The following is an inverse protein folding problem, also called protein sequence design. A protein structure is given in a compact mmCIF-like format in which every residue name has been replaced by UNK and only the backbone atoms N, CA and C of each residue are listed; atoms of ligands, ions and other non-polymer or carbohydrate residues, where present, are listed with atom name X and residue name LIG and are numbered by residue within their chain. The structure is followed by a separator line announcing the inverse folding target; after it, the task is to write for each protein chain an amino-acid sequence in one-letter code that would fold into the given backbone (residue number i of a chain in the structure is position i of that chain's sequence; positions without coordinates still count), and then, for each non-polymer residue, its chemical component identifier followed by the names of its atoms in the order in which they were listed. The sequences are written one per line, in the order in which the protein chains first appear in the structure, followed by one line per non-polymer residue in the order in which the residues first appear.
data_IF_480668866152
#
_entry.id   IF_480668866152
#
_cell.length_a   1.000
_cell.length_b   1.000
_cell.length_c   1.000
_cell.angle_alpha   90.00
_cell.angle_beta   90.00
_cell.angle_gamma   90.00
#
_symmetry.space_group_name_H-M   'P 1'
#
loop_
_entity.id
_entity.type
_entity.pdbx_description
1 polymer ?
#
# COMPACT_ATOMS: atom_id res chain seq x y z
N UNK A 1 -67.36 -10.76 -45.23
CA UNK A 1 -66.13 -10.82 -44.35
C UNK A 1 -65.89 -12.76 -44.19
N UNK A 2 -64.36 -12.74 -44.39
CA UNK A 2 -64.22 -14.13 -44.27
C UNK A 2 -64.18 -14.12 -42.68
N UNK A 3 -64.69 -15.19 -42.17
CA UNK A 3 -63.99 -15.25 -40.98
C UNK A 3 -63.49 -16.74 -40.88
N UNK A 4 -61.62 -16.25 -40.89
CA UNK A 4 -61.15 -16.48 -40.31
C UNK A 4 -60.92 -18.65 -39.76
N UNK A 5 -61.63 -19.47 -39.75
CA UNK A 5 -61.48 -21.04 -39.10
C UNK A 5 -60.43 -21.16 -38.99
N UNK A 6 -59.41 -20.51 -37.94
CA UNK A 6 -58.79 -21.13 -37.24
C UNK A 6 -58.60 -22.95 -36.72
N UNK A 7 -57.97 -24.03 -36.74
CA UNK A 7 -58.75 -25.14 -36.70
C UNK A 7 -58.28 -25.03 -35.09
N UNK A 8 -59.53 -25.99 -34.66
CA UNK A 8 -59.03 -26.09 -33.16
C UNK A 8 -57.91 -26.66 -33.04
N UNK A 9 -57.42 -27.53 -33.87
CA UNK A 9 -55.63 -28.24 -33.60
C UNK A 9 -54.67 -26.68 -33.45
N UNK A 10 -54.79 -25.64 -34.12
CA UNK A 10 -53.93 -24.65 -33.80
C UNK A 10 -54.16 -23.88 -33.06
N UNK A 11 -55.43 -23.88 -32.14
CA UNK A 11 -55.72 -22.80 -31.25
C UNK A 11 -55.16 -23.80 -30.21
N UNK A 12 -55.16 -25.23 -29.61
CA UNK A 12 -55.19 -25.92 -28.90
C UNK A 12 -53.20 -25.43 -28.76
N UNK A 13 -52.58 -25.79 -29.82
CA UNK A 13 -51.32 -25.27 -29.99
C UNK A 13 -50.75 -24.58 -30.10
N UNK A 14 -51.24 -23.38 -30.17
CA UNK A 14 -50.89 -22.05 -29.64
C UNK A 14 -50.97 -21.93 -28.06
N UNK A 15 -51.86 -21.85 -27.40
CA UNK A 15 -52.88 -22.27 -25.83
C UNK A 15 -51.88 -22.98 -25.27
N UNK A 16 -51.15 -24.03 -26.19
CA UNK A 16 -50.11 -24.69 -25.58
C UNK A 16 -48.54 -24.51 -25.06
N UNK A 17 -48.16 -24.23 -26.57
CA UNK A 17 -46.52 -23.10 -26.43
C UNK A 17 -47.23 -21.96 -25.52
N UNK A 18 -47.98 -20.70 -25.40
CA UNK A 18 -48.06 -19.73 -24.36
C UNK A 18 -48.47 -20.37 -23.24
N UNK A 19 -49.23 -21.37 -22.91
CA UNK A 19 -48.43 -22.64 -21.27
C UNK A 19 -47.01 -22.72 -20.96
N UNK A 20 -46.25 -23.22 -22.26
CA UNK A 20 -45.01 -23.32 -22.06
C UNK A 20 -43.79 -22.35 -21.80
N UNK A 21 -44.35 -21.19 -22.31
CA UNK A 21 -43.71 -19.88 -22.29
C UNK A 21 -43.34 -19.51 -21.11
N UNK A 22 -45.06 -19.14 -20.36
CA UNK A 22 -45.60 -17.96 -19.24
C UNK A 22 -44.88 -19.37 -17.85
N UNK A 23 -44.54 -20.67 -17.99
CA UNK A 23 -44.00 -21.19 -16.80
C UNK A 23 -42.63 -20.79 -16.95
N UNK A 24 -42.06 -20.95 -18.25
CA UNK A 24 -40.32 -20.82 -18.45
C UNK A 24 -40.13 -19.34 -18.11
N UNK A 25 -41.33 -18.60 -18.31
CA UNK A 25 -40.88 -16.96 -17.38
C UNK A 25 -41.38 -16.60 -16.13
N UNK A 26 -42.34 -17.52 -15.86
CA UNK A 26 -42.29 -17.64 -13.96
C UNK A 26 -41.01 -17.99 -13.18
N UNK A 27 -40.61 -19.13 -13.95
CA UNK A 27 -39.36 -19.92 -13.21
C UNK A 27 -38.32 -19.12 -13.37
N UNK A 28 -38.03 -18.34 -15.06
CA UNK A 28 -37.16 -17.31 -14.55
C UNK A 28 -36.88 -16.01 -13.71
N UNK A 29 -38.30 -15.36 -13.97
CA UNK A 29 -38.33 -14.25 -12.67
C UNK A 29 -38.17 -15.00 -11.36
N UNK A 30 -38.80 -15.96 -10.93
CA UNK A 30 -38.85 -16.93 -10.19
C UNK A 30 -37.19 -16.75 -9.52
N UNK A 31 -36.35 -17.53 -10.41
CA UNK A 31 -34.89 -17.04 -10.03
C UNK A 31 -34.55 -15.75 -10.07
N UNK A 32 -34.75 -14.89 -10.54
CA UNK A 32 -34.05 -13.33 -10.73
C UNK A 32 -34.35 -13.06 -9.81
N UNK A 33 -35.66 -13.26 -9.13
CA UNK A 33 -35.90 -12.33 -7.63
C UNK A 33 -35.50 -12.99 -6.72
N UNK A 34 -35.15 -14.46 -6.99
CA UNK A 34 -34.58 -14.96 -5.43
C UNK A 34 -32.89 -14.48 -5.33
N UNK A 35 -32.55 -14.78 -6.66
CA UNK A 35 -31.01 -14.33 -7.00
C UNK A 35 -30.71 -12.62 -7.00
N UNK A 36 -31.42 -12.63 -6.92
CA UNK A 36 -31.00 -10.76 -7.33
C UNK A 36 -30.36 -10.90 -8.54
N UNK A 37 -30.08 -11.51 -9.71
CA UNK A 37 -29.43 -11.58 -11.05
C UNK A 37 -30.08 -11.94 -11.75
N UNK A 38 -30.25 -11.45 -13.60
CA UNK A 38 -30.65 -11.41 -14.25
C UNK A 38 -30.43 -13.12 -14.96
N UNK A 39 -31.07 -13.60 -15.06
CA UNK A 39 -30.97 -15.06 -15.67
C UNK A 39 -30.03 -15.19 -17.16
N UNK A 40 -30.61 -14.53 -18.13
CA UNK A 40 -30.41 -14.45 -19.33
C UNK A 40 -29.49 -13.57 -19.46
N UNK A 41 -28.44 -12.96 -19.21
CA UNK A 41 -27.31 -12.08 -19.69
C UNK A 41 -27.33 -11.83 -21.15
N UNK A 42 -27.42 -12.55 -22.10
CA UNK A 42 -27.57 -12.20 -23.33
C UNK A 42 -28.95 -11.22 -23.92
N UNK A 43 -29.86 -12.20 -23.14
CA UNK A 43 -31.46 -11.21 -23.81
C UNK A 43 -30.83 -9.67 -22.70
N UNK A 44 -30.46 -9.69 -21.84
CA UNK A 44 -30.25 -8.12 -20.62
C UNK A 44 -29.14 -7.29 -21.59
N UNK A 45 -28.37 -8.09 -22.34
CA UNK A 45 -27.15 -7.22 -23.37
C UNK A 45 -27.69 -7.45 -24.39
N UNK A 46 -28.47 -8.03 -24.79
CA UNK A 46 -28.87 -8.02 -26.29
C UNK A 46 -27.87 -8.33 -27.36
N UNK A 47 -27.16 -9.63 -26.84
CA UNK A 47 -26.01 -10.14 -27.77
C UNK A 47 -24.49 -9.26 -27.47
N UNK A 48 -24.43 -7.81 -27.14
CA UNK A 48 -23.21 -7.18 -26.88
C UNK A 48 -22.32 -7.16 -25.50
N UNK A 49 -21.67 -8.59 -25.23
CA UNK A 49 -20.80 -8.02 -24.27
C UNK A 49 -19.63 -7.49 -24.10
N UNK A 50 -19.73 -6.58 -24.46
CA UNK A 50 -18.27 -5.86 -24.79
C UNK A 50 -17.69 -4.99 -23.25
N UNK A 51 -19.05 -4.37 -23.37
CA UNK A 51 -18.83 -3.48 -21.76
C UNK A 51 -19.07 -4.44 -20.76
N UNK A 52 -19.98 -5.52 -20.48
CA UNK A 52 -19.53 -6.48 -19.32
C UNK A 52 -17.88 -7.30 -19.46
N UNK A 53 -17.51 -7.47 -20.50
CA UNK A 53 -16.30 -7.87 -20.55
C UNK A 53 -14.89 -6.98 -19.96
N UNK A 54 -15.35 -5.54 -20.78
CA UNK A 54 -13.97 -4.37 -20.00
C UNK A 54 -14.37 -4.27 -18.85
N UNK A 55 -15.97 -4.13 -17.90
CA UNK A 55 -15.86 -3.89 -16.85
C UNK A 55 -15.04 -5.13 -15.85
N UNK A 56 -15.50 -6.03 -16.41
CA UNK A 56 -14.96 -7.50 -15.34
C UNK A 56 -13.33 -7.28 -15.67
N UNK A 57 -12.80 -7.05 -16.73
CA UNK A 57 -11.07 -6.87 -17.06
C UNK A 57 -10.70 -5.79 -15.98
N UNK A 58 -11.26 -4.50 -16.07
CA UNK A 58 -10.87 -3.22 -15.37
C UNK A 58 -11.56 -3.71 -13.70
N UNK A 59 -12.37 -3.83 -12.92
CA UNK A 59 -12.73 -4.48 -11.86
C UNK A 59 -10.88 -5.39 -11.27
N UNK A 60 -10.73 -6.54 -12.27
CA UNK A 60 -9.67 -7.18 -11.88
C UNK A 60 -8.13 -6.43 -12.25
N UNK A 61 -7.93 -5.59 -12.63
CA UNK A 61 -6.56 -4.96 -12.65
C UNK A 61 -7.13 -4.12 -11.56
N UNK A 62 -8.33 -3.27 -11.21
CA UNK A 62 -8.45 -2.12 -10.25
C UNK A 62 -7.96 -2.86 -9.03
N UNK A 63 -8.19 -3.72 -8.71
CA UNK A 63 -8.31 -5.14 -7.44
C UNK A 63 -7.03 -5.24 -7.32
N UNK A 64 -6.12 -5.40 -8.27
CA UNK A 64 -4.68 -5.54 -8.10
C UNK A 64 -4.26 -4.54 -8.24
N UNK A 65 -4.51 -3.38 -8.37
CA UNK A 65 -4.04 -1.77 -8.13
C UNK A 65 -4.18 -1.65 -6.51
N UNK A 66 -5.26 -1.69 -6.14
CA UNK A 66 -5.92 -1.80 -4.74
C UNK A 66 -4.64 -2.34 -3.34
N UNK A 67 -4.61 -4.08 -3.71
CA UNK A 67 -3.35 -4.50 -2.90
C UNK A 67 -2.06 -4.01 -3.26
N UNK A 68 -2.08 -3.19 -4.36
CA UNK A 68 -0.39 -2.95 -4.38
C UNK A 68 0.13 -1.32 -3.75
N UNK A 69 -1.16 -0.97 -3.82
CA UNK A 69 -0.89 0.62 -3.28
C UNK A 69 -1.21 0.54 -2.06
N UNK A 70 -2.38 -0.33 -1.40
CA UNK A 70 -2.59 -0.17 0.29
C UNK A 70 -0.90 -1.47 0.71
N UNK A 71 -0.64 -2.09 0.37
CA UNK A 71 1.05 -2.54 0.57
C UNK A 71 1.92 -1.51 0.51
N UNK A 72 1.73 -0.72 -0.56
CA UNK A 72 3.25 0.54 -0.24
C UNK A 72 2.53 2.00 0.44
N UNK A 73 1.25 2.14 0.92
CA UNK A 73 1.06 2.77 1.73
C UNK A 73 1.70 1.70 3.34
N UNK A 74 1.27 1.08 3.13
CA UNK A 74 1.65 0.54 4.56
C UNK A 74 3.32 0.45 4.86
N UNK A 75 4.31 0.26 3.60
CA UNK A 75 5.40 0.09 3.47
C UNK A 75 5.90 1.74 3.75
N UNK A 76 5.09 2.84 3.42
CA UNK A 76 5.71 3.80 3.31
C UNK A 76 5.57 4.57 4.80
N UNK A 77 4.84 4.32 5.50
CA UNK A 77 4.15 4.16 6.93
C UNK A 77 5.07 4.20 7.74
N UNK A 78 5.51 2.78 7.36
CA UNK A 78 6.08 1.81 8.68
C UNK A 78 7.85 3.01 8.16
N UNK A 79 8.19 2.90 6.99
CA UNK A 79 9.39 3.77 6.93
C UNK A 79 9.24 5.25 7.70
N UNK A 80 8.28 5.96 7.48
CA UNK A 80 7.99 7.35 8.26
C UNK A 80 8.58 7.44 9.09
N UNK A 81 7.66 6.02 9.96
CA UNK A 81 7.65 5.65 11.46
C UNK A 81 9.15 5.90 11.87
N UNK A 82 9.94 4.59 11.12
CA UNK A 82 11.17 4.27 11.39
C UNK A 82 12.08 5.75 11.40
N UNK A 83 11.87 6.50 10.38
CA UNK A 83 12.60 7.55 10.43
C UNK A 83 12.54 8.48 10.99
N UNK A 84 11.25 8.65 12.01
CA UNK A 84 10.56 9.70 13.25
C UNK A 84 11.41 8.70 14.15
N UNK A 85 11.40 7.74 14.62
CA UNK A 85 12.47 7.44 15.98
C UNK A 85 13.82 7.75 15.71
N UNK A 86 14.08 7.22 14.14
CA UNK A 86 15.81 8.16 14.03
C UNK A 86 15.87 9.88 14.40
N UNK A 87 14.80 10.53 14.30
CA UNK A 87 15.02 11.95 14.30
C UNK A 87 14.49 12.47 16.02
N UNK A 88 14.30 11.25 16.29
CA UNK A 88 13.75 11.47 18.28
C UNK A 88 15.22 11.40 18.64
N UNK A 89 15.90 10.49 18.00
CA UNK A 89 17.43 10.32 18.68
C UNK A 89 18.50 11.92 18.66
N UNK A 90 17.98 12.44 17.39
CA UNK A 90 19.08 13.86 17.10
C UNK A 90 17.94 15.04 18.05
N UNK A 91 16.90 14.60 18.33
CA UNK A 91 16.12 16.11 18.87
C UNK A 91 16.68 16.57 19.96
N UNK A 92 17.27 18.14 19.87
CA UNK A 92 17.52 18.70 21.13
C UNK A 92 18.96 18.21 21.39
N UNK A 93 19.83 17.30 21.01
CA UNK A 93 20.64 16.56 21.55
C UNK A 93 22.23 17.34 21.04
N UNK A 94 21.92 18.33 19.17
CA UNK A 94 23.25 18.76 19.54
C UNK A 94 22.97 19.98 20.10
N UNK A 95 22.22 20.69 20.04
CA UNK A 95 21.88 22.02 20.77
C UNK A 95 21.94 22.02 22.41
N UNK A 96 22.37 20.82 23.07
CA UNK A 96 22.75 20.20 24.13
C UNK A 96 23.56 20.19 24.50
N UNK A 97 24.45 19.64 23.63
CA UNK A 97 25.94 19.34 23.24
C UNK A 97 26.51 20.64 23.20
N UNK A 98 26.42 21.63 22.40
CA UNK A 98 26.62 22.77 22.11
C UNK A 98 26.70 23.99 23.33
N UNK A 99 25.59 23.51 23.95
CA UNK A 99 25.53 24.61 25.23
C UNK A 99 26.00 24.70 26.02
N UNK A 100 26.67 22.62 26.32
CA UNK A 100 27.83 22.37 27.56
C UNK A 100 29.15 22.28 27.08
N UNK A 101 29.42 22.55 26.11
CA UNK A 101 30.76 22.41 25.32
C UNK A 101 31.31 24.25 25.46
N UNK A 102 30.62 25.07 25.09
CA UNK A 102 30.46 26.52 25.61
C UNK A 102 30.87 26.99 26.91
N UNK A 103 30.04 26.96 27.47
CA UNK A 103 30.85 27.32 29.13
C UNK A 103 30.27 25.82 30.33
N UNK A 104 30.05 24.90 30.30
CA UNK A 104 30.19 23.43 31.35
C UNK A 104 31.52 23.23 31.45
N UNK A 105 31.24 22.70 32.24
CA UNK A 105 32.68 21.52 32.87
C UNK A 105 32.69 20.31 31.87
N UNK A 106 33.87 19.49 32.06
CA UNK A 106 33.98 18.36 31.63
C UNK A 106 33.35 17.43 31.72
N UNK A 107 33.16 17.02 33.31
CA UNK A 107 31.66 16.20 33.77
C UNK A 107 30.61 16.65 33.13
N UNK A 108 30.15 17.52 33.17
CA UNK A 108 29.15 17.48 32.31
C UNK A 108 28.70 17.37 30.61
N UNK A 109 29.86 17.74 30.01
CA UNK A 109 29.90 17.05 28.47
C UNK A 109 29.69 15.71 28.74
N UNK A 110 30.22 14.71 29.54
CA UNK A 110 30.77 13.60 29.61
C UNK A 110 29.06 13.13 30.24
N UNK A 111 28.96 13.62 31.06
CA UNK A 111 27.24 12.96 31.33
C UNK A 111 26.55 13.44 30.30
N UNK A 112 26.32 14.61 29.41
CA UNK A 112 25.58 14.39 27.83
C UNK A 112 26.15 13.71 26.79
N UNK A 113 27.22 13.19 27.05
CA UNK A 113 27.59 11.94 25.99
C UNK A 113 27.32 11.02 26.38
N UNK A 114 26.71 10.64 27.75
CA UNK A 114 26.30 9.38 27.81
C UNK A 114 25.24 8.60 27.53
N UNK A 115 24.50 8.71 26.56
CA UNK A 115 23.14 8.40 26.03
C UNK A 115 23.80 8.16 24.65
N UNK A 116 24.72 8.39 24.42
CA UNK A 116 25.35 8.74 22.57
C UNK A 116 25.27 7.28 22.50
N UNK A 117 25.77 6.03 23.09
CA UNK A 117 25.94 4.50 22.50
C UNK A 117 24.38 4.26 22.07
N UNK A 118 23.53 4.73 23.27
CA UNK A 118 22.19 3.98 23.37
C UNK A 118 21.40 4.77 21.70
N UNK A 119 21.48 6.11 21.66
CA UNK A 119 20.81 6.87 20.45
C UNK A 119 21.43 6.49 19.66
N UNK A 120 22.59 6.15 18.97
CA UNK A 120 23.43 5.08 17.80
C UNK A 120 22.72 3.95 17.71
N UNK A 121 22.63 3.39 18.57
CA UNK A 121 21.92 1.82 18.58
C UNK A 121 20.37 1.87 18.24
N UNK A 122 19.76 2.63 19.05
CA UNK A 122 18.29 2.71 18.50
C UNK A 122 17.77 3.46 17.29
N UNK A 123 19.19 4.04 16.47
CA UNK A 123 19.15 4.39 15.25
C UNK A 123 18.90 3.56 13.91
N UNK A 124 20.36 2.80 14.22
CA UNK A 124 20.51 1.30 13.61
C UNK A 124 19.46 0.29 13.92
N UNK A 125 18.89 0.12 14.75
CA UNK A 125 17.74 -0.62 14.90
C UNK A 125 16.44 -0.15 14.36
N UNK A 126 16.02 0.94 14.05
CA UNK A 126 14.83 1.87 13.59
C UNK A 126 15.49 1.49 12.06
N UNK A 127 16.91 1.53 11.65
CA UNK A 127 16.73 1.29 10.11
C UNK A 127 16.68 -0.28 9.75
N UNK A 128 17.11 -1.19 10.58
CA UNK A 128 16.94 -2.74 10.77
C UNK A 128 15.86 -3.12 10.91
N UNK A 129 14.82 -1.85 11.21
CA UNK A 129 13.10 -2.26 10.97
C UNK A 129 12.77 -3.46 10.08
N UNK A 130 11.84 -4.43 9.79
CA UNK A 130 11.36 -5.42 9.29
C UNK A 130 9.81 -5.28 9.46
N UNK A 131 9.24 -5.35 7.84
CA UNK A 131 7.70 -5.61 7.96
C UNK A 131 7.30 -6.87 6.96
N UNK A 132 6.75 -7.35 8.02
CA UNK A 132 6.12 -8.98 7.30
C UNK A 132 7.56 -9.80 6.93
N UNK A 133 8.94 -9.76 7.40
CA UNK A 133 9.58 -10.52 7.23
C UNK A 133 10.74 -9.49 6.62
N UNK A 134 10.00 -8.78 5.73
CA UNK A 134 11.25 -8.12 4.83
C UNK A 134 11.23 -6.72 5.41
N UNK A 135 12.73 -6.57 4.94
CA UNK A 135 13.83 -4.99 5.40
C UNK A 135 12.93 -4.17 4.43
N UNK A 136 13.19 -3.16 5.18
CA UNK A 136 12.05 -1.79 4.46
C UNK A 136 13.46 -1.11 3.56
N UNK A 137 15.16 -0.75 4.37
CA UNK A 137 15.67 -0.39 3.81
C UNK A 137 16.52 -0.99 3.02
N UNK A 138 16.76 -1.89 2.66
CA UNK A 138 18.02 -2.80 2.19
C UNK A 138 17.73 -2.95 0.94
N UNK A 139 17.17 -1.57 0.07
CA UNK A 139 17.16 -1.70 -1.29
C UNK A 139 16.46 -2.61 -2.14
N UNK A 140 17.09 -3.41 -3.27
CA UNK A 140 16.59 -4.53 -3.76
C UNK A 140 16.66 -5.87 -3.35
N UNK A 141 17.21 -6.01 -2.39
CA UNK A 141 17.08 -7.41 -1.41
C UNK A 141 16.51 -6.93 -0.33
N UNK A 142 15.46 -7.47 0.30
CA UNK A 142 13.93 -7.75 0.89
C UNK A 142 14.69 -8.76 2.01
N UNK A 143 15.43 -9.70 2.06
CA UNK A 143 15.58 -10.47 2.75
C UNK A 143 16.89 -10.09 3.44
N UNK A 144 17.87 -9.61 3.03
CA UNK A 144 18.78 -8.85 3.93
C UNK A 144 18.75 -7.82 4.84
N UNK A 145 19.43 -8.03 6.34
CA UNK A 145 18.76 -6.93 6.97
C UNK A 145 19.58 -5.82 6.13
N UNK A 146 19.89 -4.59 6.45
CA UNK A 146 20.41 -3.40 5.57
C UNK A 146 21.88 -3.16 6.52
N UNK A 147 21.71 -3.42 7.41
CA UNK A 147 23.03 -2.75 8.51
C UNK A 147 23.48 -3.63 9.29
N UNK A 148 24.55 -3.93 9.40
CA UNK A 148 25.27 -4.45 10.50
C UNK A 148 25.10 -4.38 11.98
N UNK A 149 25.71 -4.87 12.66
CA UNK A 149 25.17 -4.41 14.28
C UNK A 149 25.27 -3.01 14.54
N UNK A 150 24.90 -2.27 15.58
CA UNK A 150 25.68 -0.69 15.94
C UNK A 150 26.90 -1.18 16.97
N UNK A 151 27.03 -2.01 17.41
CA UNK A 151 28.67 -3.14 17.76
C UNK A 151 29.65 -3.33 17.43
N UNK A 152 29.56 -3.88 15.57
CA UNK A 152 29.73 -3.77 14.95
C UNK A 152 30.67 -3.07 14.47
N UNK A 153 29.84 -1.68 13.84
CA UNK A 153 29.89 -0.54 13.02
C UNK A 153 30.90 0.01 14.44
N UNK A 154 30.28 0.54 15.65
CA UNK A 154 31.71 1.01 16.30
C UNK A 154 32.79 0.44 16.27
N UNK A 155 33.55 -1.00 16.73
CA UNK A 155 34.44 -1.10 16.43
C UNK A 155 35.24 -1.26 15.40
N UNK A 156 34.56 -0.99 13.99
CA UNK A 156 35.36 -0.41 12.84
C UNK A 156 35.79 0.78 13.09
N UNK A 157 34.77 1.96 13.74
CA UNK A 157 34.61 3.34 13.89
C UNK A 157 36.23 4.09 14.95
N UNK A 158 36.00 2.72 15.76
CA UNK A 158 37.12 2.92 16.89
C UNK A 158 38.12 2.99 16.19
N UNK A 159 39.05 2.00 15.31
CA UNK A 159 39.49 1.68 14.44
C UNK A 159 40.54 3.06 13.92
N UNK A 160 39.26 3.27 12.70
CA UNK A 160 39.36 4.54 12.18
C UNK A 160 39.94 5.61 12.83
N UNK A 161 38.96 6.29 14.43
CA UNK A 161 39.57 7.55 14.80
C UNK A 161 40.55 7.29 15.43
N UNK A 162 41.51 6.24 16.44
CA UNK A 162 42.40 5.77 17.13
C UNK A 162 43.52 5.88 16.07
N UNK A 163 43.26 5.70 14.84
CA UNK A 163 44.68 5.81 13.83
C UNK A 163 44.62 7.64 13.30
N UNK A 164 43.86 8.12 13.80
CA UNK A 164 43.87 10.02 13.60
C UNK A 164 44.89 10.80 14.80
N UNK A 165 45.61 11.35 13.82
CA UNK A 165 46.59 12.27 14.51
C UNK A 165 45.75 13.15 15.41
N UNK A 166 44.83 13.90 15.04
CA UNK A 166 43.88 14.55 16.16
C UNK A 166 42.48 14.54 16.07
N UNK A 167 41.91 15.25 16.64
CA UNK A 167 40.51 15.17 16.69
C UNK A 167 39.66 15.73 15.30
N UNK A 168 39.82 16.66 14.63
CA UNK A 168 40.05 17.48 13.30
C UNK A 168 39.58 16.15 12.48
N UNK A 169 41.23 15.64 12.50
CA UNK A 169 41.45 14.23 11.70
C UNK A 169 40.47 12.91 11.90
N UNK A 170 40.56 12.78 12.99
CA UNK A 170 39.44 11.99 13.77
C UNK A 170 37.96 11.91 13.41
N UNK A 171 37.50 13.43 13.12
CA UNK A 171 35.92 14.11 12.53
C UNK A 171 35.86 13.36 11.06
N UNK A 172 37.26 13.54 10.51
CA UNK A 172 37.13 13.93 8.66
C UNK A 172 37.02 12.52 8.53
N UNK A 173 37.82 11.64 9.47
CA UNK A 173 38.36 10.35 8.90
C UNK A 173 37.25 9.62 9.11
N UNK A 174 36.36 9.84 10.13
CA UNK A 174 34.82 9.12 10.40
C UNK A 174 33.81 9.68 9.62
N UNK A 175 33.75 11.16 9.19
CA UNK A 175 32.99 11.40 8.06
C UNK A 175 32.67 10.72 7.01
N UNK A 176 34.48 10.33 6.40
CA UNK A 176 34.80 10.05 5.52
C UNK A 176 34.36 8.46 5.00
N UNK A 177 34.71 7.61 6.07
CA UNK A 177 33.90 6.35 6.33
C UNK A 177 32.90 6.72 5.91
N UNK A 178 32.08 7.03 6.21
CA UNK A 178 30.75 6.97 6.32
C UNK A 178 29.93 7.30 5.25
N UNK A 179 30.44 8.47 4.44
CA UNK A 179 29.82 9.36 3.18
C UNK A 179 31.14 9.05 1.77
N UNK A 180 31.97 8.97 2.34
CA UNK A 180 32.75 8.20 0.95
C UNK A 180 31.87 7.14 -0.01
N UNK A 181 32.56 7.24 -1.50
CA UNK A 181 31.87 6.50 -2.51
C UNK A 181 32.77 5.32 -2.33
N UNK A 182 32.82 4.19 -1.99
CA UNK A 182 33.37 2.82 -1.90
C UNK A 182 34.17 2.92 -0.16
N UNK A 183 33.85 3.81 0.84
CA UNK A 183 34.10 4.00 1.88
C UNK A 183 33.54 2.63 2.84
N UNK A 184 33.80 3.03 4.23
CA UNK A 184 33.84 1.73 5.04
C UNK A 184 32.35 1.45 5.04
N UNK A 185 31.05 2.30 5.02
CA UNK A 185 29.76 2.20 4.67
C UNK A 185 29.20 1.26 4.04
N UNK A 186 29.97 1.69 2.96
CA UNK A 186 29.23 0.93 1.75
C UNK A 186 29.98 -0.48 2.08
N UNK A 187 31.17 -0.37 2.17
CA UNK A 187 31.84 -2.15 2.23
C UNK A 187 31.63 -2.60 3.06
N UNK A 188 31.72 -2.64 4.67
CA UNK A 188 31.71 -3.03 5.20
C UNK A 188 30.19 -2.94 6.41
N UNK A 189 29.63 -1.53 6.25
CA UNK A 189 28.71 -1.74 7.46
C UNK A 189 27.06 -2.77 6.53
N UNK A 190 27.34 -1.83 5.13
CA UNK A 190 25.61 -2.52 4.37
C UNK A 190 25.89 -3.40 4.00
N UNK A 191 24.89 -4.27 4.32
CA UNK A 191 24.31 -5.66 3.62
C UNK A 191 23.24 -6.05 2.98
N UNK A 192 22.41 -4.47 2.27
CA UNK A 192 21.46 -4.51 1.49
C UNK A 192 21.84 -5.68 0.03
N UNK A 193 20.71 -5.10 -0.55
CA UNK A 193 20.94 -5.24 -2.42
C UNK A 193 22.05 -4.19 -2.77
N UNK A 194 22.41 -4.18 -4.08
CA UNK A 194 23.06 -3.53 -4.93
C UNK A 194 22.31 -2.80 -6.19
N UNK A 195 21.19 -2.99 -6.43
CA UNK A 195 19.90 -2.41 -7.36
C UNK A 195 18.94 -1.28 -6.55
N UNK A 196 18.02 -0.80 -7.40
CA UNK A 196 17.20 0.06 -6.78
C UNK A 196 15.94 -0.69 -6.06
N UNK A 197 15.56 -0.28 -5.20
CA UNK A 197 14.12 -1.13 -4.42
C UNK A 197 13.19 -0.62 -5.90
N UNK A 198 12.45 -2.31 -5.56
CA UNK A 198 11.64 -2.37 -6.80
C UNK A 198 10.44 -1.22 -7.05
N UNK A 199 9.44 -0.48 -7.97
CA UNK A 199 8.84 0.60 -8.02
C UNK A 199 7.69 -0.10 -7.39
N UNK A 200 6.88 0.61 -6.80
CA UNK A 200 4.90 0.30 -7.09
C UNK A 200 4.44 0.89 -7.91
N UNK A 201 3.85 0.08 -8.46
CA UNK A 201 2.71 0.15 -9.51
C UNK A 201 0.92 0.52 -8.83
N UNK A 202 1.15 1.57 -8.65
CA UNK A 202 0.10 2.91 -8.16
C UNK A 202 -0.79 3.12 -8.97
N UNK A 203 -1.02 2.57 -10.20
CA UNK A 203 -1.88 2.96 -11.63
C UNK A 203 -1.70 2.56 -12.80
N UNK A 204 -2.31 2.06 -13.81
CA UNK A 204 -2.16 1.64 -15.12
C UNK A 204 -1.08 2.49 -15.59
N UNK A 205 0.39 2.28 -16.10
CA UNK A 205 1.30 3.20 -16.31
C UNK A 205 2.26 4.11 -15.50
N UNK A 206 1.57 4.26 -14.10
CA UNK A 206 2.02 4.65 -13.06
C UNK A 206 2.59 4.04 -12.02
N UNK A 207 4.11 4.31 -11.52
CA UNK A 207 4.79 4.24 -10.63
C UNK A 207 5.45 4.80 -9.95
N UNK A 208 5.58 4.85 -8.17
CA UNK A 208 5.64 5.47 -7.10
C UNK A 208 7.21 5.18 -6.60
N UNK A 209 8.63 5.87 -6.33
CA UNK A 209 9.82 5.41 -6.32
C UNK A 209 9.29 5.45 -4.57
N UNK A 210 8.97 4.53 -3.72
CA UNK A 210 8.84 4.61 -2.81
C UNK A 210 9.87 4.22 -0.88
N UNK A 211 10.86 3.94 -1.91
CA UNK A 211 12.39 3.39 -1.98
C UNK A 211 13.18 4.30 -1.12
N UNK A 212 13.17 4.54 0.10
CA UNK A 212 14.34 5.28 1.12
C UNK A 212 14.96 4.35 1.26
N UNK A 213 16.74 3.66 1.09
CA UNK A 213 17.62 3.11 1.68
C UNK A 213 18.55 3.55 2.55
N UNK A 214 19.25 2.57 3.38
CA UNK A 214 20.07 3.30 4.44
C UNK A 214 21.22 3.75 3.79
N UNK A 215 21.60 3.44 2.69
CA UNK A 215 22.47 4.68 1.50
C UNK A 215 22.22 6.06 1.41
N UNK A 216 20.83 6.40 1.86
CA UNK A 216 20.33 7.70 1.95
C UNK A 216 21.77 8.66 2.67
N UNK A 217 22.07 9.47 1.42
CA UNK A 217 23.23 10.30 2.55
C UNK A 217 22.51 11.14 3.92
N UNK A 218 21.46 11.72 3.76
CA UNK A 218 20.94 11.62 4.97
C UNK A 218 21.07 11.16 6.41
N UNK A 219 20.82 9.87 6.13
CA UNK A 219 20.70 8.99 7.25
C UNK A 219 22.18 8.29 7.22
N UNK A 220 23.02 8.62 6.33
CA UNK A 220 24.85 8.02 6.37
C UNK A 220 24.94 9.42 7.35
N UNK A 221 24.81 10.47 7.28
CA UNK A 221 24.97 11.62 7.83
C UNK A 221 24.94 11.82 9.49
N UNK A 222 23.28 11.15 9.59
CA UNK A 222 22.93 10.92 11.01
C UNK A 222 23.53 10.03 11.98
N UNK A 223 23.76 9.05 10.92
CA UNK A 223 24.65 7.79 11.64
C UNK A 223 25.99 7.97 12.07
N UNK A 224 26.89 8.74 10.94
CA UNK A 224 28.58 9.66 11.40
C UNK A 224 27.45 10.51 12.38
N UNK A 225 27.10 11.27 12.57
CA UNK A 225 26.53 12.36 13.55
C UNK A 225 26.77 11.71 15.43
N UNK A 226 26.12 10.82 15.36
CA UNK A 226 25.80 9.89 16.09
C UNK A 226 26.95 9.08 16.87
N UNK A 227 27.90 8.52 16.22
CA UNK A 227 28.81 7.86 16.12
C UNK A 227 30.02 8.76 16.77
N UNK A 228 30.21 9.82 16.02
CA UNK A 228 30.89 10.80 16.87
C UNK A 228 31.02 11.40 17.76
N UNK A 229 29.25 11.09 18.24
CA UNK A 229 29.27 11.42 19.28
C UNK A 229 29.46 10.75 20.57
N UNK A 230 29.58 9.21 20.07
CA UNK A 230 30.16 7.68 20.68
C UNK A 230 31.42 8.26 21.34
N UNK A 231 32.00 8.22 19.88
CA UNK A 231 33.63 8.21 20.20
C UNK A 231 33.95 8.99 20.93
N UNK A 232 33.56 10.75 21.01
CA UNK A 232 33.20 11.74 22.16
C UNK A 232 33.17 11.34 23.55
N UNK A 233 32.16 9.90 23.79
CA UNK A 233 31.98 9.64 25.22
C UNK A 233 33.22 8.82 25.44
N UNK A 234 33.95 7.81 24.38
CA UNK A 234 34.57 6.78 25.04
C UNK A 234 35.96 7.54 24.58
N UNK A 235 36.13 8.98 24.66
CA UNK A 235 37.58 10.37 24.72
C UNK A 235 38.39 9.49 23.11
N UNK A 236 37.60 8.95 22.65
CA UNK A 236 38.56 8.39 21.22
C UNK A 236 38.61 9.49 19.82
N UNK A 237 39.56 10.12 19.26
CA UNK A 237 41.35 9.78 20.26
C UNK A 237 41.29 10.45 21.50
N UNK A 238 41.98 9.76 22.00
CA UNK A 238 42.24 10.52 23.47
C UNK A 238 43.00 11.61 23.19
N UNK A 239 42.92 12.79 23.59
CA UNK A 239 43.20 14.46 23.08
C UNK A 239 43.13 15.13 24.29
N UNK A 240 43.50 16.62 24.45
CA UNK A 240 43.60 18.03 25.02
C UNK A 240 42.21 17.97 25.55
N UNK A 241 41.77 18.63 27.01
CA UNK A 241 40.51 18.95 26.73
C UNK A 241 39.91 20.18 26.07
N UNK A 242 41.13 20.94 25.55
CA UNK A 242 40.79 21.92 24.33
C UNK A 242 40.28 21.46 22.93
N UNK A 243 40.74 20.00 22.46
CA UNK A 243 40.51 19.46 21.67
C UNK A 243 39.00 18.55 21.80
N UNK A 244 39.15 18.43 23.13
CA UNK A 244 37.86 17.55 23.16
C UNK A 244 36.53 18.50 22.81
N UNK A 245 36.75 19.17 23.95
CA UNK A 245 35.83 20.74 23.74
C UNK A 245 35.29 20.60 21.91
N UNK A 246 36.90 20.70 20.95
CA UNK A 246 36.37 21.02 19.73
C UNK A 246 35.93 20.29 19.22
N UNK A 247 36.21 18.84 19.62
CA UNK A 247 35.87 17.35 18.90
C UNK A 247 33.93 17.33 19.10
N UNK A 248 33.20 17.44 20.44
CA UNK A 248 31.82 17.59 20.93
C UNK A 248 31.43 18.66 20.14
N UNK A 249 32.20 19.96 20.23
CA UNK A 249 31.67 21.28 19.07
C UNK A 249 31.28 20.65 17.79
N UNK A 250 32.49 20.14 17.49
CA UNK A 250 32.10 19.57 15.55
C UNK A 250 30.74 18.60 15.55
N UNK A 251 31.08 17.19 16.31
CA UNK A 251 30.05 16.60 16.19
C UNK A 251 28.68 17.27 16.17
N UNK A 252 28.35 17.78 17.61
CA UNK A 252 27.20 18.49 17.24
C UNK A 252 26.90 19.67 16.69
N UNK A 253 27.18 20.28 15.90
CA UNK A 253 27.36 20.82 14.85
C UNK A 253 26.29 19.84 13.61
N UNK A 254 27.54 18.60 13.58
CA UNK A 254 26.89 17.50 12.67
C UNK A 254 25.51 17.08 13.01
N UNK A 255 25.25 17.05 14.14
CA UNK A 255 24.13 16.66 14.69
C UNK A 255 22.93 17.51 14.24
N UNK A 256 23.23 19.01 14.51
CA UNK A 256 22.28 19.73 13.89
C UNK A 256 22.12 19.69 12.35
N UNK A 257 23.45 19.55 11.55
CA UNK A 257 22.79 19.52 9.78
C UNK A 257 21.83 18.04 9.59
N UNK A 258 22.54 16.66 10.39
CA UNK A 258 22.07 16.05 10.19
C UNK A 258 20.77 16.10 10.17
N UNK A 259 19.75 16.55 10.96
CA UNK A 259 18.29 16.75 11.91
C UNK A 259 17.69 17.32 11.11
N UNK A 260 18.25 18.42 10.11
CA UNK A 260 17.55 19.42 9.36
C UNK A 260 17.66 18.57 7.77
N UNK A 261 18.65 17.60 7.48
CA UNK A 261 18.45 16.81 6.36
C UNK A 261 17.51 15.79 6.57
N UNK A 262 17.48 15.15 7.89
CA UNK A 262 16.94 14.09 7.99
C UNK A 262 15.48 14.58 7.90
N UNK A 263 14.98 15.95 8.46
CA UNK A 263 13.50 16.32 8.43
C UNK A 263 13.26 16.88 6.87
N UNK A 264 14.57 17.14 6.14
CA UNK A 264 14.11 17.26 4.68
C UNK A 264 13.68 15.76 4.16
N UNK A 265 14.51 14.86 3.98
CA UNK A 265 14.15 13.56 3.84
C UNK A 265 12.58 12.92 4.29
N UNK A 266 12.26 12.92 5.55
CA UNK A 266 10.85 12.27 5.86
C UNK A 266 9.89 13.64 5.47
N UNK A 267 10.28 14.86 4.96
CA UNK A 267 9.46 15.67 4.05
C UNK A 267 9.15 15.33 2.68
N UNK A 268 9.96 14.62 1.89
CA UNK A 268 10.08 14.32 0.49
C UNK A 268 9.42 13.07 0.75
N UNK A 269 9.63 11.94 2.17
CA UNK A 269 8.99 10.81 2.02
C UNK A 269 7.48 10.88 2.00
N UNK A 270 6.92 11.69 3.09
CA UNK A 270 5.58 12.43 2.99
C UNK A 270 4.87 12.83 2.12
N UNK A 271 5.87 13.46 0.93
CA UNK A 271 4.80 13.76 -0.54
C UNK A 271 4.62 12.36 -1.05
N UNK A 272 5.56 11.72 -1.02
CA UNK A 272 5.22 10.16 -1.57
C UNK A 272 4.27 9.26 -1.22
N UNK A 273 3.79 9.59 0.54
CA UNK A 273 3.68 8.93 1.25
C UNK A 273 1.95 9.24 0.65
N UNK A 274 1.47 10.59 0.59
CA UNK A 274 0.44 11.31 -0.12
C UNK A 274 -0.16 11.05 -1.37
N UNK A 275 0.94 10.46 -2.23
CA UNK A 275 1.21 10.34 -3.55
C UNK A 275 0.18 8.88 -3.79
N UNK A 276 0.84 8.12 -3.14
CA UNK A 276 0.34 6.54 -2.62
C UNK A 276 -0.85 6.60 -1.87
N UNK A 277 -1.37 7.62 -0.86
CA UNK A 277 -2.69 7.27 -0.28
C UNK A 277 -3.97 7.92 -1.37
N UNK A 278 -3.41 8.84 -2.05
CA UNK A 278 -3.86 9.43 -3.36
C UNK A 278 -4.42 8.64 -3.86
N UNK A 279 -3.56 7.62 -4.75
CA UNK A 279 -4.00 6.36 -5.92
C UNK A 279 -4.51 5.61 -5.28
N UNK A 280 -4.13 5.26 -3.69
CA UNK A 280 -4.96 4.56 -2.99
C UNK A 280 -6.96 4.84 -3.21
N UNK A 281 -7.21 6.00 -2.80
CA UNK A 281 -8.59 6.52 -2.42
C UNK A 281 -9.12 6.51 -3.69
N UNK A 282 -8.31 6.93 -5.18
CA UNK A 282 -8.51 6.83 -6.42
C UNK A 282 -9.37 5.51 -7.11
N UNK A 283 -8.32 4.59 -6.69
CA UNK A 283 -8.40 3.10 -6.79
C UNK A 283 -9.84 2.19 -6.50
N UNK A 284 -10.21 3.09 -4.99
CA UNK A 284 -11.23 2.44 -4.51
C UNK A 284 -12.28 3.24 -4.23
N UNK A 285 -12.66 4.49 -4.99
CA UNK A 285 -13.80 4.86 -5.93
C UNK A 285 -13.73 4.46 -7.15
N UNK A 286 -12.89 4.00 -7.97
CA UNK A 286 -12.68 3.76 -9.08
C UNK A 286 -13.48 1.96 -9.27
N UNK A 287 -13.44 1.76 -7.99
CA UNK A 287 -14.21 -0.19 -8.11
C UNK A 287 -15.20 -0.24 -7.83
N UNK A 288 -15.68 1.33 -7.10
CA UNK A 288 -17.02 1.32 -6.33
C UNK A 288 -17.78 1.97 -7.88
N UNK A 289 -17.59 2.78 -8.44
CA UNK A 289 -18.15 3.12 -9.68
C UNK A 289 -18.25 1.75 -10.68
N UNK A 290 -17.21 1.42 -10.95
CA UNK A 290 -17.40 -0.44 -11.85
C UNK A 290 -18.30 -1.10 -11.00
N UNK A 291 -18.29 -1.11 -9.72
CA UNK A 291 -19.17 -1.86 -9.42
C UNK A 291 -20.55 -1.79 -9.25
N UNK A 292 -20.83 -0.52 -9.51
CA UNK A 292 -22.37 0.20 -9.89
C UNK A 292 -22.38 -0.29 -11.33
N UNK A 293 -21.36 0.20 -12.25
CA UNK A 293 -21.97 -0.42 -13.68
C UNK A 293 -21.93 -2.04 -14.26
N UNK A 294 -21.23 -2.58 -13.57
CA UNK A 294 -21.24 -3.97 -13.64
C UNK A 294 -22.88 -3.98 -12.74
N UNK A 295 -23.31 -4.05 -11.43
CA UNK A 295 -24.44 -4.27 -11.01
C UNK A 295 -25.89 -4.29 -11.79
N UNK A 296 -25.33 -2.82 -13.01
CA UNK A 296 -26.60 -2.19 -13.95
C UNK A 296 -26.69 -3.22 -14.76
N UNK A 297 -25.55 -4.22 -15.24
CA UNK A 297 -25.73 -5.11 -16.25
C UNK A 297 -25.99 -6.20 -15.86
N UNK A 298 -25.69 -6.67 -14.46
CA UNK A 298 -26.21 -8.37 -13.63
C UNK A 298 -27.58 -8.34 -13.13
N UNK A 299 -27.48 -7.52 -12.34
CA UNK A 299 -28.40 -7.02 -11.11
C UNK A 299 -30.17 -7.25 -12.25
N UNK A 300 -30.91 -7.82 -11.40
CA UNK A 300 -32.38 -7.96 -11.77
C UNK A 300 -33.06 -7.11 -10.96
N UNK A 301 -33.96 -5.80 -11.21
CA UNK A 301 -34.62 -5.48 -10.18
C UNK A 301 -35.47 -5.89 -9.40
N UNK A 302 -35.42 -5.75 -7.86
CA UNK A 302 -36.74 -6.64 -7.57
C UNK A 302 -37.83 -6.52 -7.46
N UNK A 303 -38.25 -5.01 -7.40
CA UNK A 303 -39.34 -4.67 -7.86
C UNK A 303 -40.17 -4.94 -9.18
N UNK A 304 -39.34 -4.66 -10.17
CA UNK A 304 -39.92 -4.47 -11.35
C UNK A 304 -39.77 -6.06 -11.80
N UNK A 305 -39.15 -6.96 -11.29
CA UNK A 305 -39.16 -8.16 -11.42
C UNK A 305 -40.39 -9.01 -10.53
N UNK A 306 -40.08 -8.51 -9.28
CA UNK A 306 -41.40 -8.96 -8.82
C UNK A 306 -43.11 -8.63 -9.11
N UNK A 307 -43.19 -7.13 -9.91
CA UNK A 307 -44.65 -6.79 -10.81
C UNK A 307 -44.66 -7.40 -11.71
N UNK A 308 -43.38 -7.90 -12.78
CA UNK A 308 -43.63 -8.84 -13.74
C UNK A 308 -43.96 -10.05 -13.36
N UNK A 309 -43.30 -10.93 -12.49
CA UNK A 309 -43.50 -12.23 -11.71
C UNK A 309 -45.27 -12.26 -11.66
N UNK A 310 -45.85 -10.90 -10.95
CA UNK A 310 -47.20 -10.98 -10.34
C UNK A 310 -47.89 -11.60 -12.05
N UNK A 311 -47.86 -10.53 -12.97
CA UNK A 311 -48.19 -10.01 -14.19
C UNK A 311 -48.39 -11.37 -14.96
N UNK A 312 -47.27 -12.02 -14.87
CA UNK A 312 -47.08 -13.57 -15.63
C UNK A 312 -48.37 -14.54 -14.71
N UNK A 313 -48.03 -14.82 -13.60
CA UNK A 313 -48.59 -15.49 -12.33
C UNK A 313 -50.35 -15.10 -13.13
N UNK A 314 -50.57 -14.06 -12.82
CA UNK A 314 -52.11 -14.08 -13.26
C UNK A 314 -52.39 -14.25 -14.58
N UNK A 315 -52.00 -14.02 -15.94
CA UNK A 315 -51.92 -14.56 -17.56
C UNK A 315 -51.71 -15.90 -17.36
N UNK A 316 -50.75 -16.58 -16.65
CA UNK A 316 -51.13 -18.28 -16.41
C UNK A 316 -52.20 -18.86 -15.94
N UNK A 317 -52.72 -17.67 -14.74
CA UNK A 317 -53.89 -18.51 -14.22
C UNK A 317 -55.40 -18.34 -15.34
N UNK A 318 -55.37 -17.40 -15.69
CA UNK A 318 -56.67 -16.37 -16.91
C UNK A 318 -56.12 -17.65 -18.16
N UNK A 319 -54.88 -18.29 -18.60
CA UNK A 319 -55.20 -19.18 -19.30
C UNK A 319 -55.68 -20.43 -19.27
N UNK A 320 -55.49 -20.90 -17.90
CA UNK A 320 -55.70 -22.38 -17.57
C UNK A 320 -57.15 -22.41 -17.20
N UNK A 321 -58.01 -21.13 -17.17
CA UNK A 321 -59.24 -20.43 -16.89
C UNK A 321 -59.83 -20.75 -18.20
N UNK A 322 -59.06 -20.09 -19.39
CA UNK A 322 -59.81 -20.21 -20.60
C UNK A 322 -60.10 -21.96 -21.29
N UNK A 323 -58.49 -22.60 -21.01
CA UNK A 323 -58.35 -23.96 -21.54
C UNK A 323 -59.42 -24.33 -21.20
N UNK A 324 -59.33 -24.39 -19.49
CA UNK A 324 -60.43 -25.57 -18.96
C UNK A 324 -61.96 -24.97 -19.79
N UNK A 325 -62.00 -24.01 -19.96
CA UNK A 325 -63.43 -23.88 -20.69
C UNK A 325 -63.50 -24.04 -22.18
N UNK A 326 -62.42 -23.65 -22.51
CA UNK A 326 -62.41 -24.48 -24.25
C UNK A 326 -62.48 -25.87 -24.09
N UNK A 327 -61.82 -26.84 -23.29
CA UNK A 327 -62.04 -28.38 -23.07
C UNK A 327 -63.48 -28.85 -22.75
N UNK A 328 -64.16 -28.29 -22.39
CA UNK A 328 -65.73 -28.38 -21.94
C UNK A 328 -66.62 -28.22 -23.18
N UNK A 329 -66.02 -27.03 -23.95
CA UNK A 329 -66.87 -26.82 -25.16
C UNK A 329 -66.90 -27.97 -26.28
N UNK A 330 -66.09 -28.89 -26.03
CA UNK A 330 -66.00 -29.95 -26.97
C UNK A 330 -67.50 -30.67 -27.54
N UNK A 331 -67.27 -30.80 -28.84
CA UNK A 331 -68.10 -31.11 -29.63
C UNK A 331 -69.05 -32.60 -28.83
N UNK A 332 -68.69 -33.19 -28.14
CA UNK A 332 -69.21 -34.05 -27.22
C UNK A 332 -70.27 -33.90 -26.03
N UNK A 333 -70.09 -32.23 -25.58
CA UNK A 333 -71.32 -32.02 -24.68
C UNK A 333 -72.30 -31.28 -25.45
N UNK A 334 -72.37 -30.76 -26.84
CA UNK A 334 -73.00 -30.17 -27.82
C UNK A 334 -73.67 -31.30 -28.56
N UNK A 335 -73.03 -32.14 -28.69
CA UNK A 335 -73.91 -33.71 -28.96
C UNK A 335 -75.05 -34.61 -28.15
N UNK A 336 -74.71 -34.06 -26.59
CA UNK A 336 -75.60 -34.09 -25.61
C UNK A 336 -76.68 -33.74 -25.88
#
# INVERSE_FOLDING_TARGET
MSIATYSDAAQFQLLRRDATQHRADLARLTSELSSGRVADLGQALQGDYSTLSDITRSLRLNTTFITSVSEAAIAVGVRQSALERVASELEGYGSSLLAVTGAGSLSDIQLKLADAPARFDQAVDSLNTRLAGRSLFSADDPNATPLISSEDMLAELRTVAAGALDAATAVADVTAWFMDTGGGYETLAWQGGTGDPPPVLIGEGQSAETGVTALNPAIRETLASLALAVLASEEVPASAEQEKRAFVASAAEQVLRAESNLIGLRARLGTEEARVEDARVTAEATRASLQIEYGRLVEADPYDTATELEAISLRLESLYIVTARVSRLSLTEYLR
#
